data_IF_511102572236
#
_entry.id   IF_511102572236
#
_cell.length_a   1.000
_cell.length_b   1.000
_cell.length_c   1.000
_cell.angle_alpha   90.00
_cell.angle_beta   90.00
_cell.angle_gamma   90.00
#
_symmetry.space_group_name_H-M   'P 1'
#
loop_
_entity.id
_entity.type
_entity.pdbx_description
1 polymer ?
#
# COMPACT_ATOMS: atom_id res chain seq x y z
N UNK A 1 -13.10 -25.29 10.75
CA UNK A 1 -11.55 -24.56 9.60
C UNK A 1 -11.10 -23.93 11.17
N UNK A 2 -10.16 -23.82 11.37
CA UNK A 2 -9.38 -22.95 12.09
C UNK A 2 -9.42 -21.25 11.91
N UNK A 3 -9.71 -20.48 13.04
CA UNK A 3 -9.96 -19.52 12.72
C UNK A 3 -8.54 -18.96 12.64
N UNK A 4 -7.81 -18.77 11.27
CA UNK A 4 -6.85 -18.24 10.86
C UNK A 4 -6.77 -16.63 10.63
N UNK A 5 -5.96 -16.07 11.89
CA UNK A 5 -5.99 -14.83 11.91
C UNK A 5 -4.73 -14.26 11.14
N UNK A 6 -4.56 -13.31 10.50
CA UNK A 6 -3.67 -12.86 9.52
C UNK A 6 -3.24 -11.49 10.20
N UNK A 7 -1.75 -11.72 10.06
CA UNK A 7 -0.85 -10.24 10.77
C UNK A 7 -0.29 -9.92 9.60
N UNK A 8 -1.12 -8.21 9.36
CA UNK A 8 -0.02 -7.60 8.81
C UNK A 8 0.48 -6.08 9.05
N UNK A 9 1.76 -5.79 8.87
CA UNK A 9 2.37 -4.31 9.47
C UNK A 9 2.29 -3.52 8.23
N UNK A 10 2.34 -1.86 8.91
CA UNK A 10 2.33 -1.56 7.49
C UNK A 10 3.88 -0.63 7.57
N UNK A 11 4.66 -0.76 7.24
CA UNK A 11 5.92 -0.33 7.60
C UNK A 11 6.08 0.78 6.90
N UNK A 12 5.23 1.47 5.99
CA UNK A 12 5.58 3.27 5.26
C UNK A 12 4.40 4.03 5.08
N UNK A 13 4.42 5.61 5.33
CA UNK A 13 3.48 6.25 4.53
C UNK A 13 3.45 7.01 3.32
N UNK A 14 5.29 7.22 2.91
CA UNK A 14 5.54 7.85 1.45
C UNK A 14 7.03 7.67 1.32
N UNK A 15 7.11 7.99 0.43
CA UNK A 15 8.75 7.95 -0.14
C UNK A 15 9.46 9.18 0.86
N UNK A 16 10.76 8.12 1.76
CA UNK A 16 11.79 8.66 2.95
C UNK A 16 10.82 8.86 3.85
N UNK A 17 10.29 7.72 4.79
CA UNK A 17 9.57 7.87 5.45
C UNK A 17 10.78 6.94 6.39
N UNK A 18 10.31 6.79 8.12
CA UNK A 18 11.05 6.49 8.66
C UNK A 18 11.63 4.95 8.47
N UNK A 19 13.04 4.64 8.10
CA UNK A 19 13.85 3.13 8.22
C UNK A 19 13.58 2.43 9.37
N UNK A 20 13.01 2.94 10.67
CA UNK A 20 12.60 2.30 12.02
C UNK A 20 11.62 1.67 12.10
N UNK A 21 10.52 1.41 10.58
CA UNK A 21 9.39 0.61 10.98
C UNK A 21 9.53 -0.80 10.53
N UNK A 22 10.69 -1.45 9.57
CA UNK A 22 10.91 -2.58 9.55
C UNK A 22 11.21 -3.45 10.99
N UNK A 23 12.59 -2.95 11.26
CA UNK A 23 13.35 -3.50 12.76
C UNK A 23 11.87 -3.76 13.36
N UNK A 24 11.44 -2.74 14.05
CA UNK A 24 10.28 -2.73 15.04
C UNK A 24 8.94 -3.54 14.14
N UNK A 25 8.63 -3.95 13.45
CA UNK A 25 7.63 -4.71 13.10
C UNK A 25 8.03 -6.01 12.69
N UNK A 26 9.52 -6.64 12.61
CA UNK A 26 9.62 -7.77 12.69
C UNK A 26 10.35 -7.90 14.19
N UNK A 27 9.99 -7.46 15.17
CA UNK A 27 9.98 -7.88 16.64
C UNK A 27 8.59 -8.17 17.40
N UNK A 28 7.70 -8.06 16.20
CA UNK A 28 6.04 -8.76 16.63
C UNK A 28 6.07 -10.01 16.50
N UNK A 29 5.48 -10.87 16.89
CA UNK A 29 5.51 -12.32 17.33
C UNK A 29 4.22 -12.60 15.89
N UNK A 30 4.83 -13.46 15.37
CA UNK A 30 3.64 -14.42 14.40
C UNK A 30 2.71 -13.28 13.10
N UNK A 31 4.09 -12.12 12.69
CA UNK A 31 3.26 -11.77 11.35
C UNK A 31 4.12 -12.48 10.39
N UNK A 32 2.75 -11.86 9.52
CA UNK A 32 2.98 -12.65 8.10
C UNK A 32 3.35 -11.93 7.40
N UNK A 33 2.79 -10.53 7.19
CA UNK A 33 2.82 -9.52 5.84
C UNK A 33 3.52 -8.57 6.88
N UNK A 34 4.42 -7.80 6.01
CA UNK A 34 4.91 -6.73 5.78
C UNK A 34 4.56 -5.60 4.69
N UNK A 35 3.75 -5.19 4.24
CA UNK A 35 3.35 -3.80 3.69
C UNK A 35 3.76 -2.73 3.52
N UNK A 36 4.39 -1.86 2.08
CA UNK A 36 4.86 -0.86 2.15
C UNK A 36 3.95 0.15 1.43
N UNK A 37 3.52 1.03 1.34
CA UNK A 37 2.68 2.47 0.29
C UNK A 37 4.06 3.15 0.47
N UNK A 38 4.48 3.60 -0.65
CA UNK A 38 6.13 4.66 -1.14
C UNK A 38 5.40 5.96 -2.38
N UNK A 39 3.78 5.73 -2.29
CA UNK A 39 3.78 6.35 -3.95
C UNK A 39 2.42 7.15 -3.30
N UNK A 40 3.12 8.31 -3.63
CA UNK A 40 2.51 9.89 -3.58
C UNK A 40 2.04 10.45 -5.16
N UNK A 41 0.87 10.91 -5.61
CA UNK A 41 1.15 11.47 -7.38
C UNK A 41 2.95 12.63 -7.90
N UNK A 42 3.07 12.96 -6.50
CA UNK A 42 4.15 14.06 -6.23
C UNK A 42 5.15 13.36 -7.04
N UNK A 43 5.32 12.25 -5.85
CA UNK A 43 6.87 11.14 -5.80
C UNK A 43 6.72 10.03 -7.12
N UNK A 44 5.62 9.90 -8.22
CA UNK A 44 5.89 9.60 -9.56
C UNK A 44 6.35 10.45 -10.23
N UNK A 45 6.41 12.30 -10.33
CA UNK A 45 6.82 13.09 -10.88
C UNK A 45 8.65 12.68 -10.85
N UNK A 46 8.66 12.98 -9.61
CA UNK A 46 9.79 12.67 -9.61
C UNK A 46 10.98 11.51 -9.36
N UNK A 47 10.27 10.16 -9.90
CA UNK A 47 10.62 9.15 -10.01
C UNK A 47 10.96 9.04 -11.82
N UNK A 48 9.85 10.03 -12.55
CA UNK A 48 10.06 9.76 -13.81
C UNK A 48 10.83 10.58 -14.44
N UNK A 49 11.26 11.97 -13.66
CA UNK A 49 12.34 12.76 -14.46
C UNK A 49 14.04 12.02 -13.69
N UNK A 50 13.79 10.99 -12.55
CA UNK A 50 14.97 10.48 -12.43
C UNK A 50 15.22 9.63 -13.42
N UNK A 51 13.95 8.71 -13.71
CA UNK A 51 14.21 7.89 -15.06
C UNK A 51 14.85 8.06 -16.30
N UNK A 52 14.38 9.41 -16.61
CA UNK A 52 14.21 9.86 -17.89
C UNK A 52 15.97 10.64 -17.95
N UNK A 53 17.16 10.53 -16.91
CA UNK A 53 17.92 10.79 -16.78
C UNK A 53 18.78 9.36 -16.85
N UNK A 54 18.37 8.46 -16.37
CA UNK A 54 19.12 7.17 -15.74
C UNK A 54 18.19 6.10 -16.34
N UNK A 55 17.92 5.03 -17.01
CA UNK A 55 16.51 4.15 -17.12
C UNK A 55 17.02 3.03 -16.34
N UNK A 56 18.25 3.03 -14.89
CA UNK A 56 18.25 2.13 -14.33
C UNK A 56 17.39 2.83 -13.08
N UNK A 57 16.84 3.88 -13.18
CA UNK A 57 16.18 4.56 -11.45
C UNK A 57 14.32 4.56 -11.95
N UNK A 58 13.63 5.29 -10.98
CA UNK A 58 12.45 5.45 -10.69
C UNK A 58 11.73 4.63 -10.30
N UNK A 59 12.30 4.12 -8.78
CA UNK A 59 12.03 3.57 -8.06
C UNK A 59 12.70 3.64 -6.75
N UNK A 60 11.80 3.37 -5.65
CA UNK A 60 12.65 3.83 -4.15
C UNK A 60 13.84 2.89 -3.68
N UNK A 61 14.54 3.57 -4.08
CA UNK A 61 16.27 3.26 -3.39
C UNK A 61 16.29 2.93 -2.31
N UNK A 62 15.95 3.35 -1.19
CA UNK A 62 15.59 3.30 0.02
C UNK A 62 15.05 2.30 0.51
N UNK A 63 13.74 2.06 0.28
CA UNK A 63 13.01 0.47 -0.22
C UNK A 63 14.12 -0.92 -0.24
N UNK A 64 15.31 -0.25 -1.05
CA UNK A 64 16.44 -1.77 -1.29
C UNK A 64 17.07 -2.10 -0.41
N UNK A 65 17.57 -0.32 -0.22
CA UNK A 65 18.91 -0.36 0.66
C UNK A 65 18.87 -0.20 2.15
N UNK A 66 17.56 0.52 2.79
CA UNK A 66 17.47 0.91 3.81
C UNK A 66 16.58 -0.10 4.23
N UNK A 67 14.96 -0.63 3.67
CA UNK A 67 14.01 -1.01 4.29
C UNK A 67 14.74 -2.69 4.25
N UNK A 68 14.89 -3.32 3.12
CA UNK A 68 15.58 -4.75 2.63
C UNK A 68 16.62 -5.13 3.35
N UNK A 69 17.63 -4.27 2.38
CA UNK A 69 19.08 -4.37 2.68
C UNK A 69 19.13 -5.09 4.42
N UNK A 70 18.93 -4.48 5.18
CA UNK A 70 19.47 -5.19 6.57
C UNK A 70 19.00 -6.42 7.03
N UNK A 71 17.71 -6.20 6.71
CA UNK A 71 16.13 -7.14 7.04
C UNK A 71 16.04 -8.62 6.63
N UNK A 72 16.32 -8.68 5.14
CA UNK A 72 16.33 -9.71 4.15
C UNK A 72 16.34 -11.40 5.31
N UNK A 73 17.44 -11.06 5.94
CA UNK A 73 17.82 -12.27 6.81
C UNK A 73 16.69 -12.80 7.63
N UNK A 74 16.39 -11.87 8.48
CA UNK A 74 15.27 -11.77 9.49
C UNK A 74 13.85 -12.32 8.77
N UNK A 75 13.77 -11.55 7.49
CA UNK A 75 12.76 -11.27 7.25
C UNK A 75 12.31 -13.33 6.19
N UNK A 76 13.32 -13.46 5.70
CA UNK A 76 13.84 -15.06 5.43
C UNK A 76 13.39 -16.03 6.27
N UNK A 77 13.88 -15.75 7.91
CA UNK A 77 13.94 -17.09 8.41
C UNK A 77 13.18 -16.79 9.28
N UNK A 78 11.68 -16.17 9.13
CA UNK A 78 10.36 -15.44 9.85
C UNK A 78 9.37 -16.25 8.46
N UNK A 79 9.80 -16.63 7.79
CA UNK A 79 8.84 -16.77 6.46
C UNK A 79 7.58 -15.91 5.92
N UNK A 80 8.26 -14.28 6.43
CA UNK A 80 7.49 -13.37 6.25
C UNK A 80 7.43 -12.71 5.25
N UNK A 81 6.27 -12.21 4.22
CA UNK A 81 5.79 -11.93 2.88
C UNK A 81 6.09 -10.66 3.32
N UNK A 82 6.71 -9.80 1.89
CA UNK A 82 6.68 -8.18 1.87
C UNK A 82 6.30 -8.23 0.71
N UNK A 83 5.26 -7.00 0.67
CA UNK A 83 4.34 -6.70 -0.54
C UNK A 83 4.55 -4.98 -0.55
N UNK A 84 5.05 -4.63 -2.30
CA UNK A 84 5.37 -3.11 -1.51
C UNK A 84 4.75 -2.58 -3.01
N UNK A 85 4.66 -1.28 -3.45
CA UNK A 85 4.43 -0.29 -4.73
C UNK A 85 5.78 0.75 -4.49
N UNK A 86 7.03 0.45 -4.03
CA UNK A 86 8.63 0.57 -4.23
C UNK A 86 9.12 0.83 -5.99
N UNK A 87 8.26 0.17 -6.73
CA UNK A 87 8.56 0.02 -7.66
C UNK A 87 8.18 1.41 -8.41
N UNK A 88 7.86 1.87 -8.58
CA UNK A 88 7.22 3.93 -9.16
C UNK A 88 7.67 3.38 -10.73
N UNK A 89 8.16 4.08 -10.97
CA UNK A 89 7.58 3.99 -12.87
C UNK A 89 8.42 3.14 -13.36
N UNK A 90 9.36 2.43 -12.49
CA UNK A 90 10.41 0.97 -13.44
C UNK A 90 10.05 -0.07 -11.88
N UNK A 91 9.46 -0.70 -11.69
CA UNK A 91 9.32 -1.87 -10.73
C UNK A 91 10.26 -2.72 -11.62
N UNK A 92 10.42 -2.81 -12.81
CA UNK A 92 11.51 -3.90 -13.29
C UNK A 92 12.62 -4.22 -12.12
N UNK A 93 13.14 -2.67 -12.37
CA UNK A 93 14.50 -2.12 -12.13
C UNK A 93 14.44 -2.42 -10.19
N UNK A 94 13.41 -2.12 -9.62
CA UNK A 94 13.47 -2.31 -8.31
C UNK A 94 13.43 -3.81 -8.36
N UNK A 95 12.40 -4.48 -8.60
CA UNK A 95 12.70 -5.90 -8.19
C UNK A 95 14.06 -6.51 -8.87
N UNK A 96 15.00 -6.16 -10.03
CA UNK A 96 15.99 -6.73 -10.72
C UNK A 96 16.67 -6.15 -9.02
N UNK A 97 17.16 -5.10 -8.90
CA UNK A 97 17.97 -5.03 -7.40
C UNK A 97 17.67 -5.48 -6.28
N UNK A 98 16.46 -5.90 -6.10
CA UNK A 98 16.15 -7.05 -4.94
C UNK A 98 16.77 -8.01 -5.30
N UNK A 99 16.69 -8.76 -6.39
CA UNK A 99 17.01 -10.10 -7.04
C UNK A 99 18.60 -10.25 -6.82
N UNK A 100 19.19 -9.16 -7.13
CA UNK A 100 20.46 -8.95 -6.76
C UNK A 100 21.37 -9.18 -5.51
N UNK A 101 20.19 -8.21 -4.41
CA UNK A 101 20.51 -8.02 -3.21
C UNK A 101 20.59 -9.47 -2.53
N UNK A 102 19.51 -10.26 -2.71
CA UNK A 102 18.72 -11.35 -2.55
C UNK A 102 20.41 -12.36 -2.66
N UNK A 103 20.53 -12.61 -3.73
CA UNK A 103 21.76 -13.42 -4.35
C UNK A 103 22.88 -13.04 -3.45
N UNK A 104 23.50 -12.14 -3.31
CA UNK A 104 24.44 -11.63 -2.63
C UNK A 104 24.57 -11.86 -1.17
N UNK A 105 23.54 -12.00 -0.22
CA UNK A 105 22.83 -12.08 0.98
C UNK A 105 22.88 -13.95 0.63
N UNK A 106 23.51 -14.40 -0.23
CA UNK A 106 22.85 -16.27 -0.21
C UNK A 106 21.66 -16.70 0.17
N UNK A 107 20.56 -16.22 -0.19
CA UNK A 107 18.82 -16.20 0.42
C UNK A 107 18.12 -16.65 -0.77
N UNK A 108 17.35 -17.45 -0.49
CA UNK A 108 16.92 -17.87 -1.86
C UNK A 108 14.78 -17.24 -1.67
N UNK A 109 14.97 -16.05 -1.31
CA UNK A 109 13.76 -15.43 -1.16
C UNK A 109 13.41 -15.19 -3.21
N UNK A 110 12.04 -15.28 -3.29
CA UNK A 110 11.17 -15.10 -4.76
C UNK A 110 10.48 -13.74 -4.41
N UNK A 111 11.01 -13.16 -5.93
CA UNK A 111 10.68 -12.20 -6.01
C UNK A 111 9.56 -11.63 -7.25
N UNK A 112 8.71 -11.09 -7.63
CA UNK A 112 7.58 -11.15 -8.39
C UNK A 112 7.43 -9.28 -8.62
N UNK A 113 7.08 -9.00 -9.64
CA UNK A 113 6.69 -7.60 -10.52
C UNK A 113 5.22 -7.78 -11.21
N UNK A 114 5.04 -6.98 -10.41
CA UNK A 114 3.46 -6.24 -10.99
C UNK A 114 3.76 -4.85 -12.03
N UNK A 115 2.99 -5.72 -13.49
CA UNK A 115 3.04 -4.58 -14.60
C UNK A 115 1.98 -4.39 -14.86
N UNK A 116 2.13 -3.75 -15.76
CA UNK A 116 0.30 -3.13 -16.36
C UNK A 116 0.03 -1.72 -16.33
N UNK A 117 0.47 -0.90 -15.13
CA UNK A 117 -0.10 0.58 -14.99
C UNK A 117 0.54 1.37 -16.03
N UNK A 118 1.80 0.84 -15.72
CA UNK A 118 2.61 2.06 -17.20
C UNK A 118 1.58 2.35 -18.17
N UNK A 119 1.14 3.45 -18.67
CA UNK A 119 0.60 3.28 -20.09
C UNK A 119 0.94 4.76 -20.93
N UNK A 120 1.83 4.91 -20.58
CA UNK A 120 3.14 6.19 -21.10
C UNK A 120 2.93 5.45 -23.17
N UNK A 121 3.29 4.57 -23.42
CA UNK A 121 3.30 3.28 -24.71
C UNK A 121 1.92 4.16 -25.00
N UNK A 122 1.00 4.60 -24.52
CA UNK A 122 -0.29 4.58 -24.92
C UNK A 122 -1.00 6.07 -24.99
N UNK A 123 0.02 6.85 -24.31
CA UNK A 123 -0.37 8.30 -24.70
C UNK A 123 -0.82 8.86 -25.69
N UNK A 124 -0.85 8.55 -27.04
CA UNK A 124 -1.34 9.31 -27.86
C UNK A 124 -3.20 8.83 -28.32
N UNK A 125 -3.25 7.82 -28.19
CA UNK A 125 -4.50 6.89 -27.29
C UNK A 125 -5.77 7.92 -26.64
N UNK A 126 -5.42 8.26 -25.77
CA UNK A 126 -5.89 9.16 -24.73
C UNK A 126 -6.23 10.47 -25.02
N UNK A 127 -5.20 11.22 -25.51
CA UNK A 127 -4.95 12.82 -26.24
C UNK A 127 -5.77 12.37 -27.46
N UNK A 128 -6.09 11.42 -28.57
CA UNK A 128 -6.68 11.11 -29.87
C UNK A 128 -8.55 10.78 -29.78
N UNK A 129 -8.50 10.09 -28.02
CA UNK A 129 -9.87 9.98 -27.23
C UNK A 129 -10.41 11.41 -26.40
N UNK A 130 -9.64 12.36 -26.67
CA UNK A 130 -10.01 14.05 -26.22
C UNK A 130 -10.34 13.79 -24.79
N UNK A 131 -9.13 12.25 -23.90
CA UNK A 131 -9.55 12.17 -22.79
C UNK A 131 -10.05 13.86 -21.66
N UNK A 132 -10.02 13.88 -20.67
CA UNK A 132 -10.32 15.31 -20.38
C UNK A 132 -9.58 14.67 -18.34
N UNK A 133 -9.23 15.78 -17.48
CA UNK A 133 -8.97 15.63 -16.19
C UNK A 133 -10.42 15.60 -15.37
N UNK A 134 -10.43 14.80 -14.45
CA UNK A 134 -11.97 14.38 -14.19
C UNK A 134 -12.58 15.19 -12.77
N UNK A 135 -12.03 15.96 -12.65
CA UNK A 135 -12.53 17.10 -11.57
C UNK A 135 -12.87 18.91 -12.89
N UNK A 136 -11.39 19.51 -13.01
CA UNK A 136 -11.60 20.12 -13.78
C UNK A 136 -11.80 20.11 -15.25
N UNK A 137 -11.85 18.94 -15.86
CA UNK A 137 -12.25 18.93 -16.67
C UNK A 137 -10.88 19.35 -18.25
N UNK A 138 -9.92 19.93 -17.59
CA UNK A 138 -8.75 20.35 -18.52
C UNK A 138 -8.44 19.05 -19.62
N UNK A 139 -7.78 20.01 -20.64
CA UNK A 139 -7.54 18.92 -21.66
C UNK A 139 -6.27 17.93 -21.40
N UNK A 140 -6.57 17.30 -22.02
CA UNK A 140 -5.24 15.76 -21.72
C UNK A 140 -3.89 16.58 -22.75
N UNK A 141 -3.04 16.58 -21.83
CA UNK A 141 -1.87 17.27 -22.02
C UNK A 141 -1.23 16.56 -23.47
N UNK A 142 -0.11 17.02 -24.04
CA UNK A 142 0.22 16.76 -25.43
C UNK A 142 0.82 15.51 -25.44
N UNK A 143 0.79 14.26 -26.12
CA UNK A 143 1.54 12.95 -25.83
C UNK A 143 3.02 13.05 -25.54
N UNK A 144 3.41 14.31 -26.10
CA UNK A 144 4.90 14.48 -26.51
C UNK A 144 5.44 15.20 -25.19
N UNK A 145 4.56 15.78 -24.00
CA UNK A 145 5.03 16.22 -22.67
C UNK A 145 4.96 15.41 -21.71
N UNK A 146 4.25 14.30 -21.68
CA UNK A 146 4.13 13.34 -20.75
C UNK A 146 5.25 12.89 -20.52
N UNK A 147 5.84 12.44 -18.98
CA UNK A 147 6.35 12.14 -18.00
C UNK A 147 6.01 10.55 -17.63
N UNK A 148 4.98 10.48 -17.32
CA UNK A 148 4.55 9.29 -16.75
C UNK A 148 2.80 9.08 -17.02
N UNK A 149 2.27 8.10 -17.08
CA UNK A 149 0.70 7.82 -17.17
C UNK A 149 0.78 6.67 -16.56
N UNK A 150 0.09 6.34 -15.55
CA UNK A 150 0.08 5.24 -14.02
C UNK A 150 -1.57 5.31 -14.26
N UNK A 151 -1.92 4.14 -14.04
CA UNK A 151 -3.54 3.17 -13.40
C UNK A 151 -2.95 2.82 -12.35
N UNK A 152 -3.68 3.19 -11.47
CA UNK A 152 -4.02 2.90 -10.06
C UNK A 152 -4.34 1.13 -10.25
N UNK A 153 -3.43 0.22 -10.15
CA UNK A 153 -3.99 -0.88 -10.27
C UNK A 153 -4.54 -1.63 -9.18
N UNK A 154 -5.26 -2.86 -8.77
CA UNK A 154 -5.82 -2.94 -7.62
C UNK A 154 -4.89 -4.49 -7.22
N UNK A 155 -5.86 -5.25 -6.12
CA UNK A 155 -5.14 -6.23 -5.61
C UNK A 155 -4.81 -8.10 -5.57
N UNK A 156 -5.71 -8.14 -6.90
CA UNK A 156 -5.70 -9.36 -7.86
C UNK A 156 -4.54 -9.62 -8.30
N UNK A 157 -3.68 -9.17 -8.68
CA UNK A 157 -2.06 -9.24 -9.62
C UNK A 157 -1.41 -9.99 -8.48
N UNK A 158 -1.24 -8.56 -7.23
CA UNK A 158 -0.37 -9.19 -6.23
C UNK A 158 -0.98 -10.14 -5.31
N UNK A 159 -2.02 -10.72 -5.29
CA UNK A 159 -2.58 -11.78 -4.63
C UNK A 159 -2.00 -13.19 -5.37
N UNK A 160 -2.15 -13.06 -6.87
CA UNK A 160 -1.59 -13.39 -7.87
C UNK A 160 -0.44 -14.40 -7.37
N UNK A 161 0.20 -13.29 -7.74
CA UNK A 161 1.81 -13.11 -7.27
C UNK A 161 2.52 -14.34 -6.36
N UNK A 162 1.91 -14.20 -5.22
CA UNK A 162 1.73 -14.80 -3.73
C UNK A 162 1.29 -15.89 -3.79
N UNK A 163 0.19 -16.14 -4.52
CA UNK A 163 0.03 -17.89 -5.02
C UNK A 163 0.54 -18.57 -5.95
N UNK A 164 2.02 -17.38 -7.04
CA UNK A 164 2.53 -18.16 -7.69
C UNK A 164 3.91 -18.78 -6.73
N UNK A 165 4.21 -18.13 -5.73
CA UNK A 165 5.30 -18.49 -4.73
C UNK A 165 6.09 -17.26 -4.42
N UNK A 166 5.73 -16.17 -4.76
CA UNK A 166 6.53 -14.91 -4.50
C UNK A 166 6.40 -14.96 -2.92
N UNK A 167 7.66 -14.36 -2.27
CA UNK A 167 7.69 -14.14 -1.00
C UNK A 167 7.91 -12.09 -1.02
N UNK A 168 8.62 -11.75 -2.10
CA UNK A 168 8.44 -10.25 -2.15
C UNK A 168 7.63 -10.08 -3.71
N UNK A 169 6.59 -9.64 -3.80
CA UNK A 169 5.79 -8.95 -4.50
C UNK A 169 5.90 -6.87 -4.38
N UNK A 170 6.66 -6.87 -5.88
CA UNK A 170 6.95 -4.98 -6.11
C UNK A 170 5.87 -4.75 -7.00
N UNK A 171 5.48 -3.45 -7.06
CA UNK A 171 4.56 -3.21 -8.02
C UNK A 171 4.97 -1.87 -7.98
N UNK A 172 4.35 -1.33 -9.61
CA UNK A 172 4.58 0.20 -9.90
C UNK A 172 2.96 0.79 -9.41
N UNK A 173 2.59 1.81 -9.92
CA UNK A 173 1.11 2.17 -9.03
C UNK A 173 0.10 1.35 -8.76
N UNK A 174 0.14 0.86 -7.91
CA UNK A 174 -1.70 0.58 -7.14
C UNK A 174 -2.43 1.75 -6.39
N UNK A 175 -3.29 0.96 -5.97
CA UNK A 175 -4.46 1.92 -4.87
C UNK A 175 -3.35 1.61 -3.42
N UNK A 176 -3.08 2.08 -2.67
CA UNK A 176 -2.28 2.26 -1.56
C UNK A 176 -2.56 1.44 -0.80
N UNK A 177 -3.65 0.72 -0.27
CA UNK A 177 -5.05 -0.09 0.42
C UNK A 177 -4.79 -1.73 -0.91
N UNK A 178 -4.32 -1.91 -1.71
CA UNK A 178 -4.25 -2.77 -3.09
C UNK A 178 -2.95 -3.92 -2.18
N UNK A 179 -1.97 -3.17 -1.61
CA UNK A 179 -0.91 -4.21 -0.84
C UNK A 179 -1.18 -5.27 0.10
N UNK A 180 -2.39 -4.19 1.21
CA UNK A 180 -2.55 -5.10 2.28
C UNK A 180 -4.20 -6.06 1.61
N UNK A 181 -4.81 -5.51 0.63
CA UNK A 181 -5.73 -6.50 0.49
C UNK A 181 -5.42 -7.39 -0.48
N UNK A 182 -4.36 -7.39 -0.90
CA UNK A 182 -3.21 -8.42 -2.06
C UNK A 182 -2.85 -9.85 -1.04
N UNK A 183 -2.70 -9.57 0.45
CA UNK A 183 -1.88 -10.66 1.18
C UNK A 183 -3.23 -10.81 1.51
N UNK A 184 -4.70 -10.28 1.92
CA UNK A 184 -6.07 -10.92 2.71
C UNK A 184 -6.70 -11.83 1.41
N UNK A 185 -6.68 -11.56 0.06
CA UNK A 185 -6.74 -12.29 -0.93
C UNK A 185 -5.87 -13.53 -1.05
N UNK A 186 -4.17 -13.66 -0.68
CA UNK A 186 -3.99 -14.38 -0.77
C UNK A 186 -3.99 -15.74 0.52
N UNK A 187 -4.16 -14.94 1.78
CA UNK A 187 -4.20 -15.70 2.65
C UNK A 187 -5.84 -16.47 2.87
N UNK A 188 -7.04 -16.23 2.65
CA UNK A 188 -8.47 -16.57 2.82
C UNK A 188 -8.78 -16.90 1.14
N UNK A 189 -8.20 -16.74 0.39
CA UNK A 189 -8.99 -16.78 -1.23
C UNK A 189 -9.97 -16.57 -1.43
N UNK A 190 -10.60 -15.26 -1.16
CA UNK A 190 -11.45 -14.39 -1.65
C UNK A 190 -11.20 -13.95 -2.95
N UNK A 191 -12.67 -13.82 -3.14
CA UNK A 191 -12.99 -14.15 -4.61
C UNK A 191 -13.57 -12.35 -5.17
N UNK A 192 -13.76 -12.20 -6.26
CA UNK A 192 -13.91 -10.95 -6.95
C UNK A 192 -15.82 -10.42 -6.47
N UNK A 193 -16.24 -11.74 -6.02
CA UNK A 193 -17.91 -11.74 -5.66
C UNK A 193 -17.96 -11.55 -4.26
N UNK A 194 -16.50 -11.43 -3.19
CA UNK A 194 -16.93 -11.27 -2.05
C UNK A 194 -16.38 -10.35 -1.44
N UNK A 195 -17.12 -9.11 -1.83
CA UNK A 195 -17.55 -7.45 -2.08
C UNK A 195 -17.43 -6.98 -0.73
N UNK A 196 -17.73 -7.58 0.28
CA UNK A 196 -17.94 -7.02 1.83
C UNK A 196 -16.46 -7.49 2.34
N UNK A 197 -15.83 -8.78 1.90
CA UNK A 197 -14.33 -9.13 2.73
C UNK A 197 -13.42 -8.14 1.51
N UNK A 198 -13.72 -8.28 0.37
CA UNK A 198 -12.97 -7.37 -0.37
C UNK A 198 -12.88 -5.54 0.40
N UNK A 199 -14.25 -4.96 0.26
CA UNK A 199 -14.31 -3.52 1.25
C UNK A 199 -13.57 -3.36 2.75
N UNK A 200 -13.82 -4.61 3.92
CA UNK A 200 -12.90 -5.23 4.79
C UNK A 200 -11.58 -5.01 4.65
N UNK A 201 -10.87 -5.37 3.84
CA UNK A 201 -9.73 -5.42 3.55
C UNK A 201 -9.13 -4.96 2.85
N UNK A 202 -9.76 -3.73 1.72
CA UNK A 202 -9.59 -2.10 1.76
C UNK A 202 -9.12 -1.48 2.71
N UNK A 203 -10.51 -1.56 3.84
CA UNK A 203 -10.24 -0.88 4.93
C UNK A 203 -9.00 -1.28 5.85
N UNK A 204 -9.11 -2.31 5.97
CA UNK A 204 -7.58 -2.58 6.39
C UNK A 204 -6.30 -1.78 6.20
N UNK A 205 -6.24 -2.06 4.62
CA UNK A 205 -5.48 -1.86 4.01
C UNK A 205 -5.19 -0.12 3.97
N UNK A 206 -6.33 0.35 4.62
CA UNK A 206 -6.83 1.97 4.49
C UNK A 206 -6.17 2.39 6.05
N UNK A 207 -6.12 1.78 6.52
CA UNK A 207 -5.81 1.96 8.68
C UNK A 207 -4.46 1.84 8.52
N UNK A 208 -3.83 0.70 7.06
CA UNK A 208 -2.41 0.37 7.27
C UNK A 208 -0.93 1.52 6.93
N UNK A 209 -1.69 2.32 6.01
CA UNK A 209 -0.89 3.19 5.15
C UNK A 209 -0.94 4.09 5.73
N UNK A 210 -0.30 5.55 5.14
CA UNK A 210 0.23 6.58 5.88
C UNK A 210 1.17 6.56 6.94
N UNK A 211 1.85 5.67 7.11
CA UNK A 211 2.90 5.39 8.09
C UNK A 211 2.33 5.06 9.60
N UNK A 212 2.42 5.59 10.57
CA UNK A 212 2.37 5.70 12.13
C UNK A 212 0.63 6.42 12.32
N UNK A 213 -0.44 6.92 11.33
CA UNK A 213 -1.34 8.09 11.65
C UNK A 213 -1.82 7.04 12.66
N UNK A 214 -2.58 6.03 12.29
CA UNK A 214 -3.58 4.94 13.11
C UNK A 214 -2.73 4.38 14.28
N UNK A 215 -1.59 4.75 14.51
CA UNK A 215 -0.68 4.84 16.15
C UNK A 215 -0.38 6.01 16.64
N UNK A 216 -1.52 7.42 16.09
CA UNK A 216 -1.37 8.46 16.64
C UNK A 216 -0.14 9.86 15.94
N UNK A 217 0.84 9.10 14.99
CA UNK A 217 1.51 10.06 14.17
C UNK A 217 0.71 11.12 13.83
N UNK A 218 -0.49 11.50 13.19
CA UNK A 218 -1.34 12.58 12.90
C UNK A 218 -2.42 12.30 13.45
N UNK A 219 -2.86 12.69 14.55
CA UNK A 219 -4.09 12.29 15.38
C UNK A 219 -4.04 13.89 16.13
N UNK A 220 -5.29 14.18 15.82
CA UNK A 220 -5.61 15.71 16.67
C UNK A 220 -5.86 15.72 18.18
N UNK A 221 -5.79 15.16 18.77
CA UNK A 221 -5.15 14.55 20.07
C UNK A 221 -3.81 14.22 20.60
N UNK A 222 -3.08 14.86 19.95
CA UNK A 222 -1.71 14.20 20.06
C UNK A 222 -1.18 14.29 21.43
N UNK A 223 -0.89 15.20 21.84
CA UNK A 223 -1.08 15.37 23.44
C UNK A 223 -1.16 14.33 24.21
N UNK A 224 -1.86 13.18 24.12
CA UNK A 224 -2.41 11.78 24.23
C UNK A 224 -1.43 11.02 23.96
N UNK A 225 -0.72 11.07 22.79
CA UNK A 225 0.26 10.93 22.86
C UNK A 225 1.32 10.05 22.82
N UNK A 226 1.92 8.92 23.87
CA UNK A 226 3.40 9.26 24.61
C UNK A 226 4.10 8.84 23.40
N UNK A 227 5.36 9.11 23.82
CA UNK A 227 6.98 8.79 23.20
C UNK A 227 6.60 8.13 21.73
N UNK A 228 6.44 9.79 20.73
CA UNK A 228 6.09 10.02 19.99
C UNK A 228 7.57 9.98 18.94
N UNK A 229 8.61 10.28 19.49
CA UNK A 229 10.18 9.40 18.86
C UNK A 229 10.42 8.27 18.41
N UNK A 230 9.61 7.57 19.34
CA UNK A 230 9.30 5.49 19.08
C UNK A 230 8.11 5.20 18.80
N UNK A 231 7.61 5.80 18.12
CA UNK A 231 5.96 5.64 17.73
C UNK A 231 6.07 4.10 16.96
N UNK A 232 5.03 3.49 17.41
CA UNK A 232 4.74 1.84 16.67
C UNK A 232 4.37 2.17 15.73
N UNK A 233 4.22 1.28 14.98
CA UNK A 233 3.58 1.18 13.08
C UNK A 233 2.88 0.55 13.31
N UNK A 234 1.41 0.58 12.43
CA UNK A 234 0.23 -0.08 12.71
C UNK A 234 0.05 -1.49 11.92
N UNK A 235 -0.18 -2.63 12.84
CA UNK A 235 -0.54 -3.65 12.79
C UNK A 235 -2.15 -4.03 12.94
N UNK A 236 -2.07 -4.76 11.69
CA UNK A 236 -3.81 -5.69 11.37
C UNK A 236 -3.89 -7.14 12.05
N UNK A 237 -5.21 -7.22 12.82
CA UNK A 237 -4.79 -8.84 12.94
C UNK A 237 -6.57 -8.99 12.58
N UNK A 238 -6.42 -9.96 11.09
CA UNK A 238 -7.23 -9.69 10.30
C UNK A 238 -8.05 -11.43 10.25
N UNK A 239 -9.07 -11.21 11.06
CA UNK A 239 -9.99 -12.36 10.51
C UNK A 239 -10.40 -12.74 8.91
N UNK A 240 -11.23 -13.93 8.51
CA UNK A 240 -11.63 -14.68 7.48
C UNK A 240 -13.05 -13.72 7.19
N UNK A 241 -13.49 -13.34 7.66
CA UNK A 241 -14.62 -12.59 7.66
C UNK A 241 -14.44 -11.23 7.45
N UNK A 242 -13.08 -10.74 7.00
CA UNK A 242 -12.77 -9.32 6.98
C UNK A 242 -12.70 -8.30 8.01
N UNK A 243 -13.36 -8.91 9.26
CA UNK A 243 -13.38 -8.09 10.63
C UNK A 243 -11.28 -8.23 10.82
N UNK A 244 -11.16 -7.11 11.76
CA UNK A 244 -9.81 -6.69 11.74
C UNK A 244 -9.84 -6.20 13.72
N UNK A 245 -8.63 -6.62 14.01
CA UNK A 245 -8.23 -5.50 15.23
C UNK A 245 -7.02 -4.74 14.51
N UNK A 246 -7.12 -3.12 14.97
CA UNK A 246 -5.64 -2.68 14.57
C UNK A 246 -5.33 -2.15 15.75
N UNK A 247 -3.86 -2.90 16.05
CA UNK A 247 -3.05 -2.16 17.02
C UNK A 247 -1.18 -1.99 16.83
N UNK A 248 -0.75 -2.12 17.22
CA UNK A 248 1.51 -1.74 17.51
C UNK A 248 2.05 -2.67 18.22
N UNK A 249 3.35 -2.95 17.79
CA UNK A 249 4.26 -3.39 18.28
C UNK A 249 4.40 -3.41 19.73
N UNK A 250 4.54 -4.14 21.22
CA UNK A 250 4.57 -3.92 21.79
C UNK A 250 5.75 -3.19 22.70
N UNK A 251 5.84 -2.70 23.18
CA UNK A 251 7.10 -1.68 23.90
C UNK A 251 7.61 -0.40 23.23
N UNK A 252 6.54 -0.08 22.42
CA UNK A 252 6.86 1.27 21.32
C UNK A 252 5.81 2.30 21.52
N UNK A 253 6.25 3.78 21.71
CA UNK A 253 5.21 4.57 21.58
C UNK A 253 4.37 4.78 20.78
N UNK A 254 3.37 5.37 20.95
CA UNK A 254 1.84 5.68 20.39
C UNK A 254 0.75 5.65 21.13
N UNK A 255 -0.24 5.61 20.10
CA UNK A 255 -1.58 5.77 20.79
C UNK A 255 -2.40 4.81 19.63
N UNK A 256 -2.87 3.29 20.11
CA UNK A 256 -3.98 3.08 19.49
C UNK A 256 -5.23 3.25 20.36
N UNK A 257 -6.31 3.97 19.80
CA UNK A 257 -7.45 4.40 20.45
C UNK A 257 -8.82 4.34 19.04
N UNK A 258 -10.14 4.38 19.58
CA UNK A 258 -11.13 4.86 18.22
C UNK A 258 -11.13 6.08 17.89
N UNK A 259 -10.40 7.19 18.01
CA UNK A 259 -9.90 8.04 17.61
C UNK A 259 -9.18 8.23 16.67
N UNK A 260 -8.25 7.61 17.16
CA UNK A 260 -6.74 7.28 15.89
C UNK A 260 -6.93 6.41 14.52
N UNK A 261 -7.87 5.48 14.84
CA UNK A 261 -8.23 4.87 13.96
C UNK A 261 -9.29 5.68 12.90
N UNK A 262 -10.34 5.72 13.81
CA UNK A 262 -11.29 6.54 12.76
C UNK A 262 -11.21 7.82 12.42
N UNK A 263 -9.60 8.94 12.70
CA UNK A 263 -9.39 9.73 11.89
C UNK A 263 -8.49 9.21 10.54
N UNK A 264 -7.92 8.42 10.62
CA UNK A 264 -7.57 7.04 9.48
C UNK A 264 -8.22 6.90 8.84
N UNK A 265 -9.33 5.89 9.38
CA UNK A 265 -10.81 5.57 8.24
C UNK A 265 -10.99 6.63 7.38
N UNK A 266 -11.28 8.08 7.74
CA UNK A 266 -11.83 9.13 6.90
C UNK A 266 -10.96 10.65 6.54
N UNK A 267 -9.40 10.09 7.00
CA UNK A 267 -8.34 10.40 6.29
C UNK A 267 -8.13 10.28 4.05
N UNK A 268 -7.97 11.46 3.52
CA UNK A 268 -8.03 11.44 2.37
C UNK A 268 -9.65 11.05 1.31
N UNK A 269 -10.34 10.82 2.32
CA UNK A 269 -11.70 10.37 1.78
C UNK A 269 -12.53 11.31 1.53
N UNK A 270 -13.04 11.40 -0.20
CA UNK A 270 -14.19 12.17 -0.34
C UNK A 270 -15.42 11.77 0.34
N UNK A 271 -15.71 10.82 -0.17
CA UNK A 271 -17.29 9.83 0.17
C UNK A 271 -17.15 9.02 0.78
N UNK A 272 -17.17 8.85 2.36
CA UNK A 272 -17.24 7.37 2.54
C UNK A 272 -17.81 6.53 2.98
N UNK A 273 -19.24 6.68 1.70
CA UNK A 273 -20.29 5.80 1.60
C UNK A 273 -19.91 5.18 -0.55
N UNK A 274 -19.04 5.84 -0.79
CA UNK A 274 -18.89 5.51 -2.01
C UNK A 274 -17.04 5.94 -2.41
N UNK A 275 -16.25 5.14 -1.56
CA UNK A 275 -14.80 5.26 -2.02
C UNK A 275 -14.57 4.16 -2.96
N UNK A 276 -14.23 4.86 -4.06
CA UNK A 276 -13.76 3.45 -4.82
C UNK A 276 -12.66 3.17 -5.33
N UNK A 277 -12.07 2.02 -5.57
CA UNK A 277 -11.17 1.21 -5.43
C UNK A 277 -11.13 0.78 -6.85
N UNK A 278 -10.17 -0.02 -7.42
CA UNK A 278 -10.32 -0.96 -8.78
C UNK A 278 -11.07 -2.33 -8.20
N UNK A 279 -10.71 -3.17 -7.18
CA UNK A 279 -11.41 -4.02 -6.74
C UNK A 279 -12.40 -3.99 -6.22
N UNK A 280 -13.43 -2.90 -5.84
CA UNK A 280 -14.46 -3.22 -4.72
C UNK A 280 -14.62 -1.11 -4.93
N UNK A 281 -15.86 -0.96 -4.84
CA UNK A 281 -16.61 0.35 -4.19
C UNK A 281 -16.65 -0.12 -2.86
N UNK A 282 -16.16 1.00 -1.97
CA UNK A 282 -16.23 0.07 -0.51
C UNK A 282 -17.59 1.58 0.51
N UNK A 283 -18.05 1.02 1.42
CA UNK A 283 -18.90 1.69 1.91
C UNK A 283 -18.62 1.68 3.43
N UNK A 284 -18.28 2.55 3.88
CA UNK A 284 -17.76 2.40 5.41
C UNK A 284 -18.19 3.12 6.38
N UNK A 285 -19.55 3.53 6.49
CA UNK A 285 -20.64 4.61 7.18
C UNK A 285 -21.20 3.50 7.98
N UNK A 286 -21.07 2.17 7.34
CA UNK A 286 -22.05 1.21 8.45
C UNK A 286 -20.58 0.31 9.17
N UNK A 287 -19.60 0.72 9.20
CA UNK A 287 -18.09 0.33 9.92
C UNK A 287 -18.26 1.07 11.47
N UNK A 288 -18.12 -0.19 11.96
CA UNK A 288 -18.49 -0.09 13.75
C UNK A 288 -16.45 -0.04 14.07
N UNK A 289 -16.02 0.82 15.38
CA UNK A 289 -15.28 0.69 15.42
C UNK A 289 -14.98 0.24 17.28
N UNK A 290 -14.51 -0.31 17.99
CA UNK A 290 -15.08 -0.57 19.15
C UNK A 290 -13.61 -0.99 19.98
N UNK A 291 -13.29 -0.50 21.26
CA UNK A 291 -12.13 -0.69 22.03
C UNK A 291 -12.01 -1.32 22.86
N UNK A 292 -11.28 -2.70 22.26
CA UNK A 292 -11.18 -3.88 22.95
C UNK A 292 -9.94 -4.32 23.96
N UNK A 293 -9.22 -3.35 23.85
CA UNK A 293 -8.10 -2.91 24.49
C UNK A 293 -7.40 -2.23 24.61
N UNK A 294 -6.07 -1.99 26.03
CA UNK A 294 -5.27 -1.12 25.33
C UNK A 294 -4.36 -1.17 24.02
N UNK A 295 -4.08 -0.20 23.43
CA UNK A 295 -3.46 -0.05 21.87
C UNK A 295 -4.47 -1.00 20.82
N UNK A 296 -5.57 -1.45 21.05
CA UNK A 296 -6.46 -1.95 20.29
C UNK A 296 -7.57 -1.73 20.18
N UNK A 297 -8.03 -1.66 18.57
CA UNK A 297 -9.23 -1.60 18.24
C UNK A 297 -9.98 -2.65 17.19
N UNK A 298 -10.78 -3.05 17.80
CA UNK A 298 -11.18 -4.02 16.51
C UNK A 298 -12.66 -3.31 15.22
N UNK A 299 -12.66 -2.87 14.22
CA UNK A 299 -13.32 -2.87 13.18
C UNK A 299 -13.85 -3.63 12.41
N UNK A 300 -15.23 -3.31 12.24
CA UNK A 300 -15.95 -4.86 11.27
C UNK A 300 -17.14 -3.75 10.64
N UNK A 301 -17.75 -4.75 9.85
CA UNK A 301 -19.14 -4.32 9.11
C UNK A 301 -19.09 -2.77 7.86
N UNK A 302 -17.96 -2.57 7.57
CA UNK A 302 -17.81 -1.69 5.87
C UNK A 302 -18.71 -2.98 5.15
N UNK A 303 -18.79 -2.44 4.18
CA UNK A 303 -19.60 -3.10 2.86
C UNK A 303 -19.07 -2.83 1.64
N UNK A 304 -18.69 -4.15 0.42
CA UNK A 304 -18.69 -3.67 -0.94
C UNK A 304 -19.78 -3.59 -2.02
N UNK A 305 -19.51 -2.79 -2.63
CA UNK A 305 -20.22 -2.51 -3.83
C UNK A 305 -19.38 -3.12 -5.09
N UNK A 306 -19.77 -3.68 -6.52
CA UNK A 306 -19.36 -4.11 -7.52
C UNK A 306 -18.19 -2.94 -8.03
N UNK A 307 -17.06 -3.04 -8.13
CA UNK A 307 -15.94 -2.73 -8.86
C UNK A 307 -16.15 -1.86 -10.25
N UNK A 308 -15.50 -0.67 -10.02
CA UNK A 308 -16.16 0.21 -11.44
C UNK A 308 -15.21 -0.36 -12.66
N UNK A 309 -15.99 -0.23 -13.67
CA UNK A 309 -15.58 -1.02 -15.50
C UNK A 309 -14.56 0.60 -15.98
N UNK A 310 -13.96 0.99 -15.21
CA UNK A 310 -12.60 2.02 -15.46
C UNK A 310 -11.68 1.96 -14.41
N UNK A 311 -10.64 2.39 -14.33
CA UNK A 311 -9.21 2.67 -13.51
C UNK A 311 -9.01 4.24 -13.04
N UNK A 312 -8.58 4.82 -12.27
CA UNK A 312 -7.65 5.96 -11.98
C UNK A 312 -7.11 6.34 -12.95
N UNK A 313 -6.00 7.00 -13.54
CA UNK A 313 -5.03 7.14 -14.40
C UNK A 313 -4.54 8.75 -13.66
N UNK A 314 -3.03 8.36 -13.18
CA UNK A 314 -2.52 9.56 -13.31
C UNK A 314 -0.99 9.88 -14.00
N UNK A 315 -1.27 11.07 -14.97
CA UNK A 315 -0.40 11.50 -15.56
C UNK A 315 0.36 13.00 -15.31
N UNK A 316 1.49 12.57 -15.52
CA UNK A 316 2.68 13.65 -15.10
C UNK A 316 3.26 14.16 -16.58
N UNK A 317 3.07 15.82 -16.39
CA UNK A 317 3.81 16.22 -17.95
C UNK A 317 4.79 17.32 -17.46
N UNK A 318 5.63 17.20 -18.21
CA UNK A 318 6.11 19.47 -18.53
C UNK A 318 5.47 19.93 -18.89
N UNK A 319 5.11 20.80 -17.09
CA UNK A 319 4.26 21.83 -17.75
C UNK A 319 5.02 22.88 -18.15
N UNK A 320 4.67 24.01 -19.34
CA UNK A 320 6.29 24.71 -19.72
C UNK A 320 5.69 25.89 -19.23
N UNK A 321 6.84 26.33 -18.18
CA UNK A 321 7.77 27.53 -17.92
C UNK A 321 7.43 27.91 -16.36
N UNK A 322 8.30 27.91 -15.21
CA UNK A 322 9.27 29.27 -15.16
C UNK A 322 10.58 28.77 -15.37
#
# INVERSE_FOLDING_TARGET
>A
MTDRILRIGGASGFWGDAARATPQLLEAEGLDYIVYDYLAEITMSIMARARAQDDSRGYALDFVSAAMQPNLAKIAGGGIKVISNAGGVNPEACADALRALIAEQGLALQVACVLGDDLLPRAGEFEAAGVTEMFSGEAFPAADRLQSINAYLGAFPIARALQEGADIVVTGRCVDSAVTLGACIHAFGWQRDDLDQLAMGSLAGHILECGPQATGGNFTDWEQVKDMPHIGYPIAEIAADGSFVCTKPPGTGGLVNVGTVSEQMLYEIGDPQAYILPDVVCDFSTATLEQVGPDRVRVAGATGRPAPDSYKVSATYADQFR
#
